data_IF_796440834078
#
_entry.id   IF_796440834078
#
_cell.length_a   1.000
_cell.length_b   1.000
_cell.length_c   1.000
_cell.angle_alpha   90.00
_cell.angle_beta   90.00
_cell.angle_gamma   90.00
#
_symmetry.space_group_name_H-M   'P 1'
#
loop_
_entity.id
_entity.type
_entity.pdbx_description
1 polymer ?
#
# COMPACT_ATOMS: atom_id res chain seq x y z
N UNK A 1 -10.42 -9.49 -7.16
CA UNK A 1 -8.84 -9.10 -6.06
C UNK A 1 -8.71 -7.92 -6.45
N UNK A 2 -8.75 -6.64 -5.70
CA UNK A 2 -9.05 -5.36 -6.22
C UNK A 2 -10.19 -5.11 -6.50
N UNK A 3 -11.36 -5.66 -6.16
CA UNK A 3 -12.71 -5.26 -7.10
C UNK A 3 -13.12 -3.80 -6.08
N UNK A 4 -13.39 -3.10 -7.18
CA UNK A 4 -14.00 -1.24 -6.92
C UNK A 4 -14.63 -1.34 -5.59
N UNK A 5 -15.38 -2.00 -5.06
CA UNK A 5 -16.47 -2.54 -3.92
C UNK A 5 -15.40 -2.77 -2.82
N UNK A 6 -14.11 -2.76 -2.63
CA UNK A 6 -13.48 -3.32 -1.60
C UNK A 6 -12.01 -1.54 -1.52
N UNK A 7 -12.52 -0.18 -1.62
CA UNK A 7 -12.15 1.19 -1.59
C UNK A 7 -11.39 0.79 -0.65
N UNK A 8 -12.36 0.77 0.48
CA UNK A 8 -11.66 1.22 2.40
C UNK A 8 -10.52 -0.04 2.36
N UNK A 9 -11.04 -1.49 2.05
CA UNK A 9 -9.71 -1.90 2.28
C UNK A 9 -8.56 -1.95 1.18
N UNK A 10 -8.62 -1.53 -0.45
CA UNK A 10 -7.49 -1.01 -0.73
C UNK A 10 -7.01 0.04 -0.58
N UNK A 11 -7.52 1.48 0.12
CA UNK A 11 -6.77 2.39 1.15
C UNK A 11 -5.81 1.92 2.49
N UNK A 12 -6.51 1.27 3.08
CA UNK A 12 -6.03 0.65 4.25
C UNK A 12 -4.33 0.06 3.89
N UNK A 13 -4.82 -1.04 3.03
CA UNK A 13 -3.52 -1.70 2.41
C UNK A 13 -2.44 -0.51 1.92
N UNK A 14 -2.72 0.50 1.12
CA UNK A 14 -1.82 1.23 0.50
C UNK A 14 -1.18 2.12 2.09
N UNK A 15 -2.30 2.58 2.91
CA UNK A 15 -2.01 3.29 3.50
C UNK A 15 -0.63 2.56 5.04
N UNK A 16 -0.64 1.59 5.20
CA UNK A 16 -0.41 0.28 6.03
C UNK A 16 1.35 0.13 5.01
N UNK A 17 1.13 0.13 4.07
CA UNK A 17 2.14 -0.11 3.21
C UNK A 17 3.36 1.38 3.56
N UNK A 18 2.23 2.68 2.92
CA UNK A 18 3.40 4.15 3.31
C UNK A 18 3.81 4.46 4.37
N UNK A 19 2.79 4.15 5.86
CA UNK A 19 3.63 4.15 6.97
C UNK A 19 4.27 3.32 7.80
N UNK A 20 4.41 1.88 6.98
CA UNK A 20 4.86 0.97 7.64
C UNK A 20 4.39 0.44 9.28
N UNK A 21 3.10 0.77 9.36
CA UNK A 21 2.27 0.56 10.22
C UNK A 21 1.03 -0.86 10.22
N UNK A 22 0.93 -1.52 11.23
CA UNK A 22 0.19 -2.43 10.77
C UNK A 22 -1.04 -1.85 10.76
N UNK A 23 -2.18 -3.08 9.88
CA UNK A 23 -3.54 -2.33 9.89
C UNK A 23 -4.44 -2.61 11.22
N UNK A 24 -5.13 -1.57 11.39
CA UNK A 24 -6.24 -1.88 12.48
C UNK A 24 -7.51 -2.78 12.26
N UNK A 25 -7.96 -3.27 11.12
CA UNK A 25 -8.62 -3.94 10.98
C UNK A 25 -8.39 -5.88 10.79
N UNK A 26 -6.87 -5.56 10.93
CA UNK A 26 -6.07 -7.30 11.47
C UNK A 26 -4.59 -6.95 11.90
N UNK A 27 -5.04 -6.69 13.42
CA UNK A 27 -3.56 -7.06 14.43
C UNK A 27 -2.89 -8.42 13.98
N UNK A 28 -3.59 -9.45 13.10
CA UNK A 28 -2.64 -10.60 13.03
C UNK A 28 -1.31 -10.10 11.42
N UNK A 29 -1.44 -9.46 10.99
CA UNK A 29 -0.99 -8.49 10.14
C UNK A 29 0.47 -8.26 10.63
N UNK A 30 0.62 -8.06 11.84
CA UNK A 30 1.71 -7.89 13.02
C UNK A 30 3.08 -8.42 12.45
N UNK A 31 4.02 -7.57 12.06
CA UNK A 31 5.46 -8.27 11.50
C UNK A 31 6.33 -8.65 12.44
N UNK A 32 7.07 -8.18 12.97
CA UNK A 32 8.04 -8.44 13.76
C UNK A 32 8.09 -7.65 14.89
N UNK A 33 7.36 -8.32 16.03
CA UNK A 33 6.96 -7.51 17.24
C UNK A 33 7.54 -7.06 18.20
N UNK A 34 9.34 -7.79 18.10
CA UNK A 34 9.70 -7.22 18.96
C UNK A 34 10.76 -5.85 18.36
N UNK A 35 11.46 -6.36 17.09
CA UNK A 35 11.53 -5.17 16.62
C UNK A 35 11.04 -5.02 15.03
N UNK A 36 10.17 -3.72 15.05
CA UNK A 36 9.44 -3.90 13.88
C UNK A 36 10.32 -3.19 13.02
N UNK A 37 9.74 -3.70 11.26
CA UNK A 37 10.46 -2.94 10.13
C UNK A 37 10.95 -1.87 10.25
N UNK A 38 9.74 -1.04 10.24
CA UNK A 38 9.67 0.40 10.44
C UNK A 38 10.64 1.38 10.79
N UNK A 39 11.67 0.60 12.12
CA UNK A 39 12.64 0.98 12.52
C UNK A 39 13.80 0.64 12.34
N UNK A 40 13.71 -0.11 10.94
CA UNK A 40 14.93 -0.69 10.56
C UNK A 40 14.93 -0.68 9.10
N UNK A 41 13.81 0.00 8.57
CA UNK A 41 13.73 0.18 7.13
C UNK A 41 12.86 1.46 6.99
N UNK A 42 13.49 2.95 6.18
CA UNK A 42 12.18 3.85 5.74
C UNK A 42 11.29 3.05 5.36
N UNK A 43 10.50 3.81 4.63
CA UNK A 43 8.92 3.84 4.02
C UNK A 43 10.15 3.78 2.14
N UNK A 44 9.21 2.63 1.72
CA UNK A 44 9.72 2.12 0.53
C UNK A 44 8.88 3.28 -0.37
N UNK A 45 9.71 3.50 -1.74
CA UNK A 45 9.32 4.94 -2.40
C UNK A 45 8.89 3.27 -4.02
N UNK A 46 7.73 4.12 -4.14
CA UNK A 46 6.71 3.70 -5.46
C UNK A 46 8.18 3.71 -6.53
N UNK A 47 8.21 3.01 -7.62
CA UNK A 47 8.24 2.97 -8.94
C UNK A 47 7.16 3.09 -9.63
N UNK A 48 7.39 3.58 -11.09
CA UNK A 48 6.06 3.09 -11.92
C UNK A 48 5.46 1.97 -11.59
N UNK A 49 6.11 0.68 -11.71
CA UNK A 49 5.26 -0.40 -11.66
C UNK A 49 4.69 -0.82 -10.23
N UNK A 50 5.16 -0.29 -9.17
CA UNK A 50 4.33 -0.53 -7.74
C UNK A 50 3.10 0.59 -8.18
N UNK A 51 3.40 2.10 -8.40
CA UNK A 51 1.95 2.54 -8.48
C UNK A 51 1.02 1.82 -9.31
N UNK A 52 1.24 1.42 -10.12
CA UNK A 52 0.29 0.74 -11.19
C UNK A 52 -0.15 -0.35 -10.36
N UNK A 53 0.58 -1.51 -9.33
CA UNK A 53 -0.20 -2.58 -9.20
C UNK A 53 -0.70 -2.42 -8.10
N UNK A 54 -0.59 -0.87 -7.64
CA UNK A 54 -1.71 -0.04 -6.06
C UNK A 54 -2.75 0.58 -6.83
N UNK A 55 -2.86 0.47 -8.44
CA UNK A 55 -4.30 0.87 -8.82
C UNK A 55 -4.34 2.63 -8.68
N UNK A 56 -2.82 2.85 -8.49
CA UNK A 56 -2.63 4.74 -8.38
C UNK A 56 -2.45 5.28 -10.04
N UNK A 57 -1.74 4.62 -10.88
CA UNK A 57 -1.28 5.06 -12.25
C UNK A 57 -2.13 4.22 -12.78
N UNK A 58 -2.44 4.31 -14.54
CA UNK A 58 -3.09 3.61 -15.20
C UNK A 58 -2.23 2.33 -16.09
N UNK A 59 -2.41 1.51 -16.57
CA UNK A 59 -1.93 0.50 -17.05
C UNK A 59 -1.82 0.84 -18.64
N UNK A 60 -3.36 1.45 -19.04
CA UNK A 60 -3.14 2.03 -20.73
C UNK A 60 -1.99 3.27 -20.21
N UNK A 61 -1.29 3.50 -20.82
CA UNK A 61 -0.17 4.67 -20.87
C UNK A 61 -1.02 6.46 -21.48
N UNK A 62 -2.42 6.78 -20.86
CA UNK A 62 -3.20 7.83 -21.21
C UNK A 62 -2.47 8.18 -19.79
N UNK A 63 -2.11 9.06 -19.68
CA UNK A 63 -2.27 10.54 -18.31
C UNK A 63 -3.71 10.94 -18.79
N UNK A 64 -4.40 11.05 -17.21
CA UNK A 64 -5.23 11.29 -17.43
C UNK A 64 -5.01 12.93 -17.18
N UNK A 65 -5.06 14.00 -17.92
CA UNK A 65 -4.65 15.05 -18.12
C UNK A 65 -6.00 15.84 -17.53
N UNK A 66 -6.17 15.94 -16.56
CA UNK A 66 -6.74 17.50 -15.81
C UNK A 66 -5.49 18.34 -14.46
#
# INVERSE_FOLDING_TARGET
PALEEHEQLRRSRVESWRTLSTPDWNPTLLGDAVRPEADRYGPATLNGLGRKLLGLDSWSGREDAE
#
